data_IF_075816119232
#
_entry.id   IF_075816119232
#
_cell.length_a   1.000
_cell.length_b   1.000
_cell.length_c   1.000
_cell.angle_alpha   90.00
_cell.angle_beta   90.00
_cell.angle_gamma   90.00
#
_symmetry.space_group_name_H-M   'P 1'
#
loop_
_entity.id
_entity.type
_entity.pdbx_description
1 polymer ?
#
# COMPACT_ATOMS: atom_id res chain seq x y z
N UNK A 1 -3.81 -1.14 -36.50
CA UNK A 1 -4.62 0.13 -35.93
C UNK A 1 -4.33 0.79 -34.96
N UNK A 2 -3.09 1.30 -34.94
CA UNK A 2 -3.00 2.20 -33.86
C UNK A 2 -1.93 3.14 -34.65
N UNK A 3 -2.92 4.38 -34.58
CA UNK A 3 -2.44 5.37 -34.91
C UNK A 3 -2.83 7.02 -34.04
N UNK A 4 -1.66 7.27 -33.18
CA UNK A 4 -1.76 8.64 -32.43
C UNK A 4 -0.62 8.35 -31.25
N UNK A 5 0.44 8.30 -31.45
CA UNK A 5 1.78 8.91 -30.96
C UNK A 5 1.71 10.26 -31.45
N UNK A 6 1.13 11.31 -31.81
CA UNK A 6 1.94 12.59 -32.30
C UNK A 6 2.21 13.55 -31.25
N UNK A 7 2.02 13.77 -30.32
CA UNK A 7 2.71 14.27 -29.17
C UNK A 7 3.19 14.38 -28.07
N UNK A 8 4.60 13.85 -28.31
CA UNK A 8 5.95 13.67 -27.48
C UNK A 8 6.64 14.75 -27.57
N UNK A 9 7.14 15.92 -27.04
CA UNK A 9 8.19 17.09 -26.98
C UNK A 9 9.68 16.00 -27.54
N UNK A 10 10.39 16.95 -28.08
CA UNK A 10 11.02 15.97 -28.64
C UNK A 10 12.52 15.77 -27.44
N UNK A 11 12.49 16.23 -26.83
CA UNK A 11 13.62 16.09 -25.24
C UNK A 11 12.83 14.80 -24.74
N UNK A 12 12.09 14.22 -24.61
CA UNK A 12 11.51 12.70 -24.15
C UNK A 12 11.97 12.10 -24.78
N UNK A 13 12.09 12.10 -25.81
CA UNK A 13 12.67 10.72 -26.89
C UNK A 13 13.86 9.64 -26.19
N UNK A 14 14.65 10.47 -25.66
CA UNK A 14 16.13 9.95 -24.75
C UNK A 14 16.17 9.05 -23.78
N UNK A 15 15.24 9.40 -22.86
CA UNK A 15 14.83 8.32 -21.68
C UNK A 15 14.91 7.02 -21.74
N UNK A 16 14.02 6.76 -23.16
CA UNK A 16 13.66 5.67 -23.59
C UNK A 16 14.31 4.49 -24.53
N UNK A 17 15.58 4.40 -24.49
CA UNK A 17 16.72 4.45 -25.71
C UNK A 17 16.92 2.85 -24.59
N UNK A 18 17.45 2.62 -23.99
CA UNK A 18 17.00 1.21 -22.95
C UNK A 18 16.38 0.77 -21.57
N UNK A 19 15.37 0.31 -21.77
CA UNK A 19 14.54 -0.37 -20.69
C UNK A 19 15.45 -1.32 -20.32
N UNK A 20 16.00 -1.36 -18.72
CA UNK A 20 17.05 -2.73 -18.38
C UNK A 20 16.11 -3.26 -17.73
N UNK A 21 16.25 -4.81 -17.64
CA UNK A 21 15.44 -5.83 -16.95
C UNK A 21 15.46 -5.35 -15.74
N UNK A 22 14.34 -5.67 -14.98
CA UNK A 22 14.85 -5.37 -13.47
C UNK A 22 15.64 -6.37 -12.73
N UNK A 23 16.59 -5.91 -12.15
CA UNK A 23 17.71 -6.47 -11.33
C UNK A 23 17.61 -6.15 -9.81
N UNK A 24 16.76 -5.84 -9.44
CA UNK A 24 16.52 -5.59 -7.83
C UNK A 24 17.51 -4.63 -7.38
N UNK A 25 18.51 -3.27 -8.24
CA UNK A 25 18.96 -2.74 -7.54
C UNK A 25 18.50 -1.05 -8.39
N UNK A 26 17.32 -0.75 -8.24
CA UNK A 26 16.91 0.31 -8.47
C UNK A 26 17.12 1.18 -7.45
N UNK A 27 18.07 2.38 -7.51
CA UNK A 27 17.91 4.25 -6.89
C UNK A 27 17.40 5.08 -7.17
N UNK A 28 17.28 5.82 -6.30
CA UNK A 28 16.71 7.65 -6.11
C UNK A 28 18.58 8.01 -7.08
N UNK A 29 18.18 9.50 -6.82
CA UNK A 29 19.07 10.46 -7.48
C UNK A 29 20.02 10.34 -6.43
N UNK A 30 19.73 10.16 -4.96
CA UNK A 30 20.85 10.36 -3.80
C UNK A 30 21.37 8.53 -3.65
N UNK A 31 21.48 7.83 -4.43
CA UNK A 31 21.84 6.42 -4.28
C UNK A 31 21.12 5.45 -3.45
N UNK A 32 19.87 5.79 -2.82
CA UNK A 32 19.02 5.46 -1.95
C UNK A 32 18.13 4.29 -2.30
N UNK A 33 18.25 2.46 -2.12
CA UNK A 33 17.82 1.47 -2.91
C UNK A 33 16.09 1.55 -2.36
N UNK A 34 15.52 1.14 -3.65
CA UNK A 34 13.94 0.75 -3.30
C UNK A 34 13.40 0.03 -2.83
N UNK A 35 13.50 -0.43 -1.75
CA UNK A 35 13.22 -1.33 -0.83
C UNK A 35 12.00 -1.73 0.11
N UNK A 36 11.33 -0.61 0.53
CA UNK A 36 9.93 -0.58 1.13
C UNK A 36 9.02 0.00 0.02
N UNK A 37 7.78 -0.72 0.18
CA UNK A 37 6.24 -0.27 -0.47
C UNK A 37 5.37 0.00 0.30
N UNK A 38 4.74 1.32 0.56
CA UNK A 38 3.33 1.66 1.43
C UNK A 38 2.29 1.68 0.53
N UNK A 39 1.61 0.42 1.11
CA UNK A 39 0.48 0.86 -0.04
C UNK A 39 -1.03 1.02 1.04
N UNK A 40 -1.49 2.35 0.43
CA UNK A 40 -2.89 2.71 1.06
C UNK A 40 -4.05 2.31 0.42
N UNK A 41 -4.77 1.50 1.20
CA UNK A 41 -5.72 0.51 0.16
C UNK A 41 -7.25 0.68 0.72
N UNK A 42 -7.48 2.08 1.26
CA UNK A 42 -8.58 2.93 1.46
C UNK A 42 -8.04 4.42 2.10
N UNK A 43 -9.06 5.48 1.67
CA UNK A 43 -8.90 6.23 2.25
C UNK A 43 -9.72 6.59 3.38
N UNK A 44 -10.89 5.73 3.98
CA UNK A 44 -11.60 6.07 5.13
C UNK A 44 -11.20 5.35 6.21
N UNK A 45 -11.24 6.29 7.17
CA UNK A 45 -10.80 5.58 8.85
C UNK A 45 -12.40 5.67 9.56
N UNK A 46 -12.07 4.52 10.52
CA UNK A 46 -13.32 5.03 11.73
C UNK A 46 -12.77 6.05 12.40
N UNK A 47 -12.01 6.27 12.66
CA UNK A 47 -11.50 7.45 13.74
C UNK A 47 -11.38 8.46 13.07
N UNK A 48 -11.23 9.98 13.78
CA UNK A 48 -11.21 11.20 13.50
C UNK A 48 -9.83 11.76 14.46
N UNK A 49 -8.90 11.57 14.54
CA UNK A 49 -7.64 11.89 15.02
C UNK A 49 -6.95 13.73 14.75
N UNK A 50 -7.02 14.46 15.67
CA UNK A 50 -6.91 15.98 15.36
C UNK A 50 -5.96 15.81 14.71
N UNK A 51 -4.70 15.31 14.98
CA UNK A 51 -3.87 15.66 13.92
C UNK A 51 -3.93 14.64 12.24
N UNK A 52 -4.41 14.37 11.96
CA UNK A 52 -4.61 13.43 11.15
C UNK A 52 -6.03 13.24 10.23
N UNK A 53 -7.23 13.26 10.76
CA UNK A 53 -8.26 13.47 10.27
C UNK A 53 -9.35 14.11 10.61
N UNK A 54 -9.02 15.11 10.60
CA UNK A 54 -10.00 16.43 12.04
C UNK A 54 -11.08 16.44 11.14
N UNK A 55 -12.26 16.51 12.40
CA UNK A 55 -13.70 16.34 12.04
C UNK A 55 -14.12 17.46 11.02
N UNK A 56 -14.12 18.85 11.45
CA UNK A 56 -13.79 20.42 10.88
C UNK A 56 -13.22 19.87 8.92
N UNK A 57 -12.90 18.89 8.88
CA UNK A 57 -12.43 18.96 7.91
C UNK A 57 -12.86 17.57 6.58
N UNK A 58 -12.76 16.61 7.34
CA UNK A 58 -13.63 15.13 7.20
C UNK A 58 -14.58 14.46 7.74
N UNK A 59 -15.85 15.50 7.52
CA UNK A 59 -17.03 15.22 7.98
C UNK A 59 -17.93 14.28 7.18
N UNK A 60 -19.31 14.51 7.46
CA UNK A 60 -20.33 13.59 6.58
C UNK A 60 -20.23 13.74 5.41
N UNK A 61 -20.33 14.67 5.04
CA UNK A 61 -20.16 14.89 3.18
C UNK A 61 -18.60 15.18 2.75
N UNK A 62 -17.84 14.92 3.66
CA UNK A 62 -16.33 14.76 2.69
C UNK A 62 -16.13 13.80 1.73
N UNK A 63 -16.22 13.99 0.47
CA UNK A 63 -16.18 13.07 -0.53
C UNK A 63 -15.42 12.43 -0.79
N UNK A 64 -15.35 10.74 -0.06
CA UNK A 64 -14.09 9.77 -0.32
C UNK A 64 -14.21 9.29 -1.23
N UNK A 65 -12.93 8.66 -1.85
CA UNK A 65 -13.51 8.02 -3.42
C UNK A 65 -14.14 7.01 -3.19
N UNK A 66 -14.68 6.37 -4.48
CA UNK A 66 -15.65 5.66 -4.28
C UNK A 66 -14.51 4.32 -5.12
N UNK A 67 -15.80 3.21 -4.74
CA UNK A 67 -14.50 1.33 -4.94
C UNK A 67 -13.85 1.69 -6.26
N UNK A 68 -14.49 2.16 -7.50
CA UNK A 68 -13.81 2.36 -8.58
C UNK A 68 -12.62 2.96 -9.02
N UNK A 69 -12.34 3.95 -7.88
CA UNK A 69 -10.90 4.99 -7.90
C UNK A 69 -10.52 4.48 -6.82
N UNK A 70 -10.36 3.41 -6.26
CA UNK A 70 -9.50 2.51 -5.93
C UNK A 70 -8.89 1.42 -6.34
N UNK A 71 -8.07 1.24 -6.00
CA UNK A 71 -7.40 0.25 -7.32
C UNK A 71 -7.85 -1.16 -6.67
N UNK A 72 -7.58 -2.35 -7.67
CA UNK A 72 -8.00 -3.38 -7.31
C UNK A 72 -7.22 -4.35 -6.61
N UNK A 73 -7.23 -5.46 -6.05
CA UNK A 73 -6.45 -6.37 -5.20
C UNK A 73 -5.50 -7.15 -6.27
N UNK A 74 -6.00 -7.10 -7.27
CA UNK A 74 -5.04 -7.78 -8.77
C UNK A 74 -4.05 -6.37 -9.51
N UNK A 75 -4.30 -5.23 -9.17
CA UNK A 75 -4.07 -4.26 -9.34
C UNK A 75 -2.43 -4.13 -8.65
N UNK A 76 -3.11 -4.10 -7.26
CA UNK A 76 -2.08 -3.67 -6.07
C UNK A 76 -0.91 -5.14 -6.15
N UNK A 77 -1.09 -6.43 -6.29
CA UNK A 77 -0.51 -7.45 -6.26
C UNK A 77 0.61 -7.29 -7.69
N UNK A 78 -0.23 -6.67 -8.85
CA UNK A 78 0.33 -6.35 -9.97
C UNK A 78 1.74 -5.73 -10.11
N UNK A 79 1.42 -4.81 -9.65
CA UNK A 79 2.44 -3.43 -9.17
C UNK A 79 3.42 -4.04 -8.22
N UNK A 80 3.07 -4.80 -6.80
CA UNK A 80 3.88 -5.26 -5.98
C UNK A 80 4.59 -6.09 -6.51
N UNK A 81 4.11 -6.77 -7.70
CA UNK A 81 5.10 -8.09 -8.47
C UNK A 81 6.04 -7.15 -9.12
N UNK A 82 5.62 -5.73 -9.30
CA UNK A 82 6.70 -5.26 -10.27
C UNK A 82 8.04 -4.56 -9.73
N UNK A 83 7.34 -4.10 -8.45
CA UNK A 83 8.14 -3.47 -7.30
C UNK A 83 9.08 -4.02 -6.67
N UNK A 84 8.84 -5.52 -6.85
CA UNK A 84 9.44 -6.60 -5.85
C UNK A 84 10.81 -6.95 -6.87
N UNK A 85 10.60 -6.99 -8.45
CA UNK A 85 11.71 -7.37 -9.67
C UNK A 85 12.48 -6.20 -9.10
N UNK A 86 12.02 -4.67 -8.66
CA UNK A 86 13.05 -3.54 -9.15
C UNK A 86 13.78 -3.52 -7.29
N UNK A 87 13.77 -4.40 -6.50
CA UNK A 87 14.19 -4.43 -5.33
C UNK A 87 13.49 -4.69 -4.34
N UNK A 88 12.04 -4.35 -4.15
CA UNK A 88 11.10 -4.22 -2.41
C UNK A 88 11.24 -5.58 -2.18
N UNK A 89 11.53 -5.42 -0.94
CA UNK A 89 11.65 -6.71 -0.20
C UNK A 89 10.22 -6.24 0.97
N UNK A 90 9.46 -5.35 1.39
CA UNK A 90 9.23 -4.90 2.71
C UNK A 90 7.79 -4.34 2.06
N UNK A 91 6.53 -4.54 2.31
CA UNK A 91 5.39 -4.45 2.13
C UNK A 91 4.71 -3.67 3.49
N UNK A 92 4.11 -2.41 3.59
CA UNK A 92 3.38 -2.08 4.21
C UNK A 92 2.11 -1.64 4.10
N UNK A 93 0.68 -2.71 4.72
CA UNK A 93 -0.65 -2.23 4.23
C UNK A 93 -0.66 -1.05 5.56
N UNK A 94 -1.21 0.04 4.56
CA UNK A 94 -2.07 1.63 5.70
C UNK A 94 -3.16 1.88 4.82
N UNK A 95 -4.03 2.87 5.40
CA UNK A 95 -4.77 3.46 4.61
C UNK A 95 -5.37 4.71 5.30
N UNK A 96 -6.58 5.43 5.16
CA UNK A 96 -7.13 5.32 6.55
C UNK A 96 -7.00 3.94 7.33
N UNK A 97 -7.95 3.49 7.63
CA UNK A 97 -8.39 2.40 8.71
C UNK A 97 -7.94 0.97 7.49
N UNK A 98 -7.12 0.61 7.49
CA UNK A 98 -7.17 -0.49 6.43
C UNK A 98 -7.88 -1.74 6.98
N UNK A 99 -8.31 -2.18 8.45
CA UNK A 99 -9.55 -3.34 8.41
C UNK A 99 -10.63 -2.59 8.09
N UNK A 100 -11.06 -1.47 7.19
CA UNK A 100 -12.11 -1.63 6.94
C UNK A 100 -12.23 -1.53 5.47
N UNK A 101 -11.13 -2.25 4.09
CA UNK A 101 -11.36 -2.42 3.20
C UNK A 101 -11.66 -4.20 3.73
N UNK A 102 -13.07 -4.27 2.44
CA UNK A 102 -13.55 -5.62 2.61
C UNK A 102 -12.65 -6.34 1.80
N UNK A 103 -12.64 -7.54 2.43
CA UNK A 103 -11.78 -8.99 1.96
C UNK A 103 -10.27 -8.68 1.90
N UNK A 104 -9.61 -7.73 2.73
CA UNK A 104 -8.58 -7.78 3.34
C UNK A 104 -7.48 -8.50 2.90
N UNK A 105 -7.82 -9.63 3.94
CA UNK A 105 -7.27 -11.20 3.86
C UNK A 105 -7.14 -11.60 2.61
N UNK A 106 -8.15 -11.72 1.35
CA UNK A 106 -7.47 -11.70 -0.11
C UNK A 106 -6.87 -10.66 -0.45
N UNK A 107 -6.14 -9.96 -0.52
CA UNK A 107 -4.77 -8.98 -1.09
C UNK A 107 -4.03 -9.67 0.37
N UNK A 108 -3.56 -9.94 0.98
CA UNK A 108 -2.52 -10.32 2.27
C UNK A 108 -2.42 -11.39 1.37
N UNK A 109 -3.25 -12.80 1.02
CA UNK A 109 -2.84 -14.07 0.72
C UNK A 109 -2.48 -13.70 -0.88
N UNK A 110 -2.51 -12.84 -1.76
CA UNK A 110 -2.11 -12.48 -2.69
C UNK A 110 -0.44 -12.32 -2.80
N UNK A 111 -0.45 -11.57 -2.04
CA UNK A 111 1.04 -10.13 -1.52
C UNK A 111 1.56 -11.32 -0.80
N UNK A 112 1.58 -12.61 -0.31
CA UNK A 112 2.29 -13.55 0.25
C UNK A 112 2.73 -14.36 -0.51
N UNK A 113 1.92 -14.79 -1.67
CA UNK A 113 2.73 -15.18 -3.00
C UNK A 113 3.88 -14.99 -3.74
N UNK A 114 4.02 -13.43 -3.63
CA UNK A 114 4.75 -12.20 -4.12
C UNK A 114 6.44 -13.06 -3.42
N UNK A 115 7.37 -12.91 -4.67
CA UNK A 115 8.56 -13.25 -4.19
C UNK A 115 9.79 -12.32 -4.31
N UNK A 116 10.91 -12.14 -3.68
CA UNK A 116 11.73 -10.90 -4.17
C UNK A 116 12.65 -11.56 -5.09
N UNK A 117 13.30 -10.61 -5.73
CA UNK A 117 14.79 -11.22 -6.79
C UNK A 117 15.34 -11.98 -6.14
N UNK A 118 16.02 -12.47 -4.80
CA UNK A 118 16.47 -13.20 -4.40
C UNK A 118 15.64 -14.56 -3.90
N UNK A 119 14.30 -14.81 -4.43
CA UNK A 119 13.56 -15.84 -4.23
C UNK A 119 12.71 -16.03 -2.84
N UNK A 120 12.99 -14.99 -2.09
CA UNK A 120 12.79 -14.60 -0.67
C UNK A 120 11.19 -14.25 -0.47
N UNK A 121 10.37 -14.98 0.18
CA UNK A 121 8.77 -13.89 0.92
C UNK A 121 9.19 -12.20 1.45
N UNK A 122 7.89 -11.72 0.87
CA UNK A 122 7.79 -10.81 1.28
C UNK A 122 7.75 -10.46 2.76
N UNK A 123 8.32 -9.01 3.17
CA UNK A 123 8.12 -9.05 4.43
C UNK A 123 6.76 -8.30 4.44
N UNK A 124 5.92 -8.73 4.78
CA UNK A 124 4.26 -8.09 5.08
C UNK A 124 3.89 -7.05 5.94
N UNK A 125 4.24 -6.13 6.68
CA UNK A 125 3.35 -5.55 7.75
C UNK A 125 1.97 -4.63 7.38
N UNK A 126 1.08 -4.71 8.37
CA UNK A 126 -0.35 -3.90 8.72
C UNK A 126 -0.05 -3.19 9.78
N UNK A 127 -0.60 -1.64 9.35
CA UNK A 127 -0.55 -0.31 9.96
C UNK A 127 -1.82 -0.25 10.38
N UNK A 128 -2.57 -0.39 11.87
CA UNK A 128 -3.93 0.01 12.16
C UNK A 128 -4.25 0.28 13.49
N UNK A 129 -5.31 1.20 13.67
CA UNK A 129 -5.76 1.64 15.18
C UNK A 129 -6.24 0.61 15.60
N UNK A 130 -6.54 -0.99 15.42
CA UNK A 130 -6.58 -1.83 16.17
C UNK A 130 -8.00 -2.60 16.51
N UNK A 131 -8.84 -1.32 15.94
CA UNK A 131 -10.27 -1.22 16.75
C UNK A 131 -10.95 -2.29 16.11
N UNK A 132 -11.01 -3.11 15.04
CA UNK A 132 -11.36 -3.72 14.80
C UNK A 132 -10.76 -5.45 14.64
N UNK A 133 -9.46 -5.33 15.21
CA UNK A 133 -8.54 -6.41 14.66
C UNK A 133 -8.77 -7.62 15.32
N UNK A 134 -9.78 -7.65 16.68
CA UNK A 134 -10.14 -8.71 17.37
C UNK A 134 -10.85 -10.02 16.27
N UNK A 135 -11.49 -9.32 15.24
CA UNK A 135 -12.38 -9.99 14.19
C UNK A 135 -11.34 -10.69 13.39
N UNK A 136 -10.62 -9.45 12.65
CA UNK A 136 -9.41 -10.41 11.64
C UNK A 136 -8.35 -10.82 11.56
N UNK A 137 -7.92 -10.65 13.03
CA UNK A 137 -6.32 -11.45 13.32
C UNK A 137 -6.41 -12.59 13.00
N UNK A 138 -7.24 -14.03 12.98
CA UNK A 138 -6.92 -14.44 12.78
C UNK A 138 -7.09 -15.08 11.04
N UNK A 139 -8.26 -14.55 10.65
CA UNK A 139 -7.77 -14.58 9.00
C UNK A 139 -6.84 -13.75 8.31
N UNK A 140 -6.01 -12.51 8.90
CA UNK A 140 -4.93 -12.39 8.54
C UNK A 140 -3.77 -12.59 8.14
N UNK A 141 -3.35 -13.53 9.55
CA UNK A 141 -2.58 -14.37 10.00
C UNK A 141 -2.02 -15.90 9.19
N UNK A 142 -3.37 -16.15 8.90
CA UNK A 142 -4.17 -17.43 7.92
C UNK A 142 -3.83 -16.86 6.68
N UNK A 143 -3.88 -15.65 6.17
CA UNK A 143 -3.65 -15.16 5.19
C UNK A 143 -2.29 -14.82 4.72
N UNK A 144 -1.46 -15.15 6.04
CA UNK A 144 0.10 -15.07 5.82
C UNK A 144 0.93 -13.55 6.34
N UNK A 145 -0.07 -12.55 6.84
CA UNK A 145 0.16 -11.71 7.47
C UNK A 145 1.33 -11.73 8.49
N UNK A 146 2.94 -11.42 8.46
CA UNK A 146 3.45 -11.49 9.44
C UNK A 146 3.95 -10.25 10.27
N UNK A 147 3.58 -9.82 10.39
CA UNK A 147 3.40 -8.66 11.45
C UNK A 147 2.60 -7.30 11.14
N UNK A 148 2.19 -6.78 12.73
CA UNK A 148 1.48 -5.79 12.73
C UNK A 148 1.90 -4.69 13.28
N UNK A 149 1.90 -3.00 13.11
CA UNK A 149 1.84 -1.80 13.85
C UNK A 149 0.63 -1.12 14.42
N UNK A 150 0.00 -2.02 15.52
CA UNK A 150 -0.86 -0.91 16.61
C UNK A 150 -0.35 0.82 16.32
N UNK A 151 -1.31 1.59 16.18
CA UNK A 151 -1.29 3.05 16.23
C UNK A 151 -2.06 2.94 17.87
N UNK A 152 -1.71 3.89 18.67
CA UNK A 152 -1.79 3.71 19.99
C UNK A 152 -1.81 5.10 20.93
N UNK A 153 -2.04 6.51 20.75
CA UNK A 153 -1.39 7.80 21.09
C UNK A 153 -1.94 7.89 22.37
N UNK A 154 -2.69 6.80 23.08
CA UNK A 154 -2.99 6.89 24.58
C UNK A 154 -3.42 6.03 25.51
N UNK A 155 -3.11 5.56 26.78
CA UNK A 155 -3.31 4.30 27.90
C UNK A 155 -4.37 5.18 28.31
N UNK A 156 -4.55 6.52 28.46
CA UNK A 156 -5.91 7.09 29.22
C UNK A 156 -7.23 7.36 28.38
N UNK A 157 -8.08 6.75 28.94
CA UNK A 157 -9.10 6.34 28.11
C UNK A 157 -9.68 7.91 27.67
N UNK A 158 -9.51 8.87 28.59
CA UNK A 158 -10.14 10.25 28.37
C UNK A 158 -9.28 11.38 27.85
N UNK A 159 -8.16 10.75 27.75
CA UNK A 159 -7.08 11.86 26.85
C UNK A 159 -7.63 10.87 25.18
N UNK A 160 -7.87 9.62 25.48
CA UNK A 160 -7.52 8.65 24.02
C UNK A 160 -8.91 8.96 23.16
N UNK A 161 -10.08 9.55 23.52
CA UNK A 161 -11.57 9.52 23.15
C UNK A 161 -11.57 10.42 21.53
#
# INVERSE_FOLDING_TARGET
MFSRLSFIPQGYLAVWQKLTAPNGLTTDTRGRPLRDLRISVTDRCNFRCTYCMPKEVFDSNYPYLSHKDLLSFEEIARLTTIFAGLGVEKIRLTGGEPLLRKNLEVLVEMLAKIRTTAGKSLDLTLTTNGSILRRKAAGLKGAGLQRLTISLDGLNDDIFK
#
